data_IF_737390589820
#
_entry.id   IF_737390589820
#
_cell.length_a   1.000
_cell.length_b   1.000
_cell.length_c   1.000
_cell.angle_alpha   90.00
_cell.angle_beta   90.00
_cell.angle_gamma   90.00
#
_symmetry.space_group_name_H-M   'P 1'
#
loop_
_entity.id
_entity.type
_entity.pdbx_description
1 polymer ?
#
# COMPACT_ATOMS: atom_id res chain seq x y z
N UNK A 1 -44.65 -29.57 -31.87
CA UNK A 1 -44.43 -29.90 -30.89
C UNK A 1 -43.40 -29.05 -30.27
N UNK A 2 -43.69 -27.97 -29.74
CA UNK A 2 -42.56 -26.88 -29.06
C UNK A 2 -42.29 -27.54 -28.25
N UNK A 3 -41.00 -27.83 -27.62
CA UNK A 3 -40.50 -28.52 -26.16
C UNK A 3 -40.20 -27.13 -25.34
N UNK A 4 -41.00 -27.14 -24.35
CA UNK A 4 -40.76 -26.15 -23.03
C UNK A 4 -39.24 -26.43 -22.56
N UNK A 5 -38.67 -25.09 -22.59
CA UNK A 5 -37.54 -24.88 -21.53
C UNK A 5 -37.25 -25.77 -20.74
N UNK A 6 -36.78 -26.80 -20.53
CA UNK A 6 -36.31 -27.85 -18.81
C UNK A 6 -35.82 -26.39 -17.95
N UNK A 7 -35.95 -27.14 -16.39
CA UNK A 7 -36.28 -26.02 -15.32
C UNK A 7 -34.85 -25.48 -15.26
N UNK A 8 -33.97 -25.88 -15.45
CA UNK A 8 -32.83 -25.27 -15.70
C UNK A 8 -31.98 -24.58 -16.58
N UNK A 9 -32.77 -24.68 -17.50
CA UNK A 9 -32.83 -23.28 -19.05
C UNK A 9 -33.89 -22.21 -18.38
N UNK A 10 -34.99 -22.67 -17.92
CA UNK A 10 -35.57 -21.54 -17.23
C UNK A 10 -35.01 -20.55 -16.19
N UNK A 11 -33.93 -21.29 -15.51
CA UNK A 11 -33.40 -20.55 -13.98
C UNK A 11 -32.39 -20.07 -14.52
N UNK A 12 -31.47 -20.74 -15.21
CA UNK A 12 -30.50 -19.17 -16.07
C UNK A 12 -31.18 -18.27 -17.13
N UNK A 13 -31.94 -18.47 -17.70
CA UNK A 13 -32.86 -17.32 -17.98
C UNK A 13 -32.93 -16.41 -16.82
N UNK A 14 -33.65 -16.81 -16.10
CA UNK A 14 -33.72 -15.84 -14.86
C UNK A 14 -32.80 -15.12 -14.57
N UNK A 15 -31.94 -16.02 -14.22
CA UNK A 15 -30.30 -15.59 -13.38
C UNK A 15 -29.84 -14.90 -14.42
N UNK A 16 -29.88 -14.68 -16.04
CA UNK A 16 -29.19 -14.05 -16.88
C UNK A 16 -30.13 -12.74 -16.40
N UNK A 17 -30.96 -12.61 -16.78
CA UNK A 17 -32.36 -11.26 -17.00
C UNK A 17 -31.94 -10.32 -15.38
N UNK A 18 -31.88 -11.28 -14.51
CA UNK A 18 -31.79 -10.81 -12.79
C UNK A 18 -30.07 -10.13 -12.80
N UNK A 19 -29.62 -10.54 -13.21
CA UNK A 19 -27.74 -10.29 -13.70
C UNK A 19 -28.19 -9.13 -14.75
N UNK A 20 -28.45 -8.70 -16.09
CA UNK A 20 -28.77 -7.89 -16.52
C UNK A 20 -29.28 -6.71 -16.31
N UNK A 21 -30.90 -6.54 -15.79
CA UNK A 21 -31.33 -5.73 -14.65
C UNK A 21 -30.74 -5.15 -13.86
N UNK A 22 -29.77 -6.16 -12.87
CA UNK A 22 -28.37 -5.10 -12.09
C UNK A 22 -27.46 -4.41 -12.39
N UNK A 23 -27.35 -5.24 -13.30
CA UNK A 23 -26.36 -4.26 -14.27
C UNK A 23 -27.02 -3.47 -14.70
N UNK A 24 -27.73 -2.87 -15.17
CA UNK A 24 -28.21 -2.09 -16.14
C UNK A 24 -28.95 -0.90 -15.18
N UNK A 25 -29.77 -1.56 -14.08
CA UNK A 25 -29.96 -0.53 -12.63
C UNK A 25 -28.28 0.42 -12.10
N UNK A 26 -27.52 -0.69 -12.18
CA UNK A 26 -25.61 -0.44 -11.52
C UNK A 26 -25.41 0.49 -12.56
N UNK A 27 -25.19 0.63 -13.95
CA UNK A 27 -24.67 1.52 -15.12
C UNK A 27 -25.94 2.54 -15.17
N UNK A 28 -26.98 2.85 -15.07
CA UNK A 28 -28.18 3.90 -14.31
C UNK A 28 -27.54 4.85 -13.53
N UNK A 29 -27.22 3.99 -11.87
CA UNK A 29 -27.08 4.81 -10.69
C UNK A 29 -25.14 5.61 -11.02
N UNK A 30 -24.41 4.54 -11.94
CA UNK A 30 -23.25 4.76 -12.25
C UNK A 30 -23.37 6.11 -12.77
N UNK A 31 -24.33 6.43 -14.28
CA UNK A 31 -24.10 7.11 -15.04
C UNK A 31 -24.72 8.84 -14.85
N UNK A 32 -25.36 8.27 -13.26
CA UNK A 32 -26.09 9.54 -12.55
C UNK A 32 -25.14 10.24 -11.84
N UNK A 33 -24.15 9.48 -10.96
CA UNK A 33 -23.45 10.40 -9.79
C UNK A 33 -21.79 10.06 -10.41
N UNK A 34 -21.60 11.20 -10.50
CA UNK A 34 -20.05 11.61 -10.60
C UNK A 34 -19.17 11.22 -9.43
N UNK A 35 -19.86 11.32 -8.70
CA UNK A 35 -18.52 10.86 -7.42
C UNK A 35 -18.64 9.40 -7.40
N UNK A 36 -19.71 8.36 -7.78
CA UNK A 36 -19.35 7.01 -7.67
C UNK A 36 -18.87 6.67 -8.99
N UNK A 37 -18.91 6.97 -10.06
CA UNK A 37 -17.93 7.48 -11.27
C UNK A 37 -16.71 7.48 -11.07
N UNK A 38 -16.66 8.21 -9.97
CA UNK A 38 -15.16 8.83 -10.09
C UNK A 38 -14.07 7.40 -9.04
N UNK A 39 -15.01 7.05 -8.22
CA UNK A 39 -14.66 5.94 -7.46
C UNK A 39 -14.57 4.76 -7.99
N UNK A 40 -15.04 4.38 -8.95
CA UNK A 40 -15.16 3.21 -9.76
C UNK A 40 -13.53 3.29 -10.94
N UNK A 41 -13.51 4.46 -11.41
CA UNK A 41 -13.03 4.62 -12.66
C UNK A 41 -11.06 4.55 -11.49
N UNK A 42 -11.13 4.91 -10.06
CA UNK A 42 -9.97 5.17 -9.74
C UNK A 42 -9.73 3.37 -9.26
N UNK A 43 -10.82 3.02 -8.58
CA UNK A 43 -10.61 1.33 -8.09
C UNK A 43 -10.50 0.44 -8.94
N UNK A 44 -11.16 0.80 -10.09
CA UNK A 44 -10.76 -0.42 -11.28
C UNK A 44 -9.06 -0.07 -11.62
N UNK A 45 -8.77 1.03 -12.00
CA UNK A 45 -7.51 1.40 -12.32
C UNK A 45 -6.39 0.83 -11.76
N UNK A 46 -6.31 1.12 -9.87
CA UNK A 46 -5.56 0.14 -9.31
C UNK A 46 -5.89 -0.84 -9.23
N UNK A 47 -6.73 -1.88 -9.62
CA UNK A 47 -7.14 -3.02 -9.90
C UNK A 47 -6.25 -3.81 -10.74
N UNK A 48 -6.06 -3.10 -11.86
CA UNK A 48 -5.73 -3.57 -13.16
C UNK A 48 -4.75 -3.25 -12.93
N UNK A 49 -3.58 -1.83 -12.38
CA UNK A 49 -2.06 -1.65 -11.78
C UNK A 49 -1.74 -3.04 -11.54
N UNK A 50 -2.21 -3.84 -10.39
CA UNK A 50 -1.61 -4.77 -9.39
C UNK A 50 -2.08 -5.54 -9.91
N UNK A 51 -3.15 -5.68 -10.99
CA UNK A 51 -2.97 -7.27 -11.50
C UNK A 51 -1.88 -7.45 -12.89
N UNK A 52 -2.17 -6.31 -13.44
CA UNK A 52 -0.46 -6.07 -14.37
C UNK A 52 0.61 -6.64 -13.29
N UNK A 53 1.16 -5.77 -12.48
CA UNK A 53 2.32 -5.73 -11.76
C UNK A 53 2.17 -7.57 -10.80
N UNK A 54 1.40 -8.08 -11.01
CA UNK A 54 1.52 -9.39 -10.47
C UNK A 54 1.91 -10.23 -11.56
N UNK A 55 0.91 -10.13 -13.22
CA UNK A 55 1.40 -10.95 -13.91
C UNK A 55 2.70 -10.86 -14.80
N UNK A 56 3.52 -10.09 -14.42
CA UNK A 56 4.90 -9.57 -14.78
C UNK A 56 5.98 -10.14 -13.80
N UNK A 57 4.96 -10.68 -12.75
CA UNK A 57 5.97 -11.23 -11.36
C UNK A 57 7.15 -12.45 -12.09
N UNK A 58 6.20 -13.42 -12.79
CA UNK A 58 6.58 -15.11 -13.22
C UNK A 58 8.14 -14.47 -13.81
N UNK A 59 8.43 -13.40 -15.09
CA UNK A 59 9.20 -13.09 -15.99
C UNK A 59 10.29 -12.52 -15.13
N UNK A 60 9.92 -11.38 -13.80
CA UNK A 60 10.79 -10.94 -13.55
C UNK A 60 11.65 -11.65 -12.65
N UNK A 61 10.92 -12.59 -12.03
CA UNK A 61 11.83 -13.78 -11.00
C UNK A 61 12.37 -14.46 -11.99
N UNK A 62 12.15 -15.54 -13.12
CA UNK A 62 13.64 -15.54 -13.58
C UNK A 62 14.43 -15.25 -14.24
N UNK A 63 14.83 -13.45 -14.31
CA UNK A 63 15.53 -13.24 -14.73
C UNK A 63 16.29 -12.66 -13.48
N UNK A 64 15.86 -12.30 -12.15
CA UNK A 64 16.46 -11.81 -11.18
C UNK A 64 16.15 -12.67 -9.79
N UNK A 65 17.58 -13.95 -9.66
CA UNK A 65 17.76 -14.31 -8.30
C UNK A 65 16.81 -13.67 -6.66
N UNK A 66 16.35 -14.67 -5.44
CA UNK A 66 15.83 -14.01 -4.63
C UNK A 66 16.85 -12.88 -3.84
N UNK A 67 18.21 -13.39 -4.24
CA UNK A 67 19.06 -12.40 -3.30
C UNK A 67 18.99 -11.04 -3.85
N UNK A 68 18.93 -10.71 -5.08
CA UNK A 68 18.77 -9.32 -5.79
C UNK A 68 17.34 -8.95 -6.03
N UNK A 69 16.28 -9.69 -5.81
CA UNK A 69 14.46 -9.32 -5.62
C UNK A 69 14.74 -8.66 -4.05
N UNK A 70 15.91 -9.28 -2.91
CA UNK A 70 15.72 -9.01 -1.88
C UNK A 70 16.49 -7.30 -1.19
N UNK A 71 17.34 -7.13 -2.33
CA UNK A 71 17.56 -5.91 -2.60
C UNK A 71 16.79 -4.96 -3.40
N UNK A 72 16.10 -5.18 -3.86
CA UNK A 72 15.00 -4.43 -4.50
C UNK A 72 13.84 -3.98 -3.10
N UNK A 73 13.43 -5.07 -2.41
CA UNK A 73 12.77 -5.36 -1.24
C UNK A 73 13.04 -4.42 0.35
N UNK A 74 14.45 -3.90 0.47
CA UNK A 74 15.11 -3.41 1.16
C UNK A 74 15.12 -2.07 0.65
N UNK A 75 15.75 -1.57 -0.91
CA UNK A 75 15.76 -0.55 -1.12
C UNK A 75 14.31 0.14 -1.51
N UNK A 76 13.03 -0.54 -1.53
CA UNK A 76 11.70 0.19 -1.64
C UNK A 76 11.36 0.40 0.12
N UNK A 77 12.03 -0.44 0.73
CA UNK A 77 10.83 0.30 1.99
C UNK A 77 11.92 1.40 2.60
N UNK A 78 13.27 1.40 2.46
CA UNK A 78 13.59 2.71 2.32
C UNK A 78 13.56 3.93 1.83
N UNK A 79 13.12 3.89 0.28
CA UNK A 79 11.92 4.48 -0.28
C UNK A 79 10.58 4.98 0.59
N UNK A 80 9.78 3.88 1.05
CA UNK A 80 8.67 4.10 2.02
C UNK A 80 8.72 4.69 2.85
N UNK A 81 9.67 4.72 3.81
CA UNK A 81 10.19 5.60 4.44
C UNK A 81 10.43 7.11 4.49
N UNK A 82 11.31 7.32 3.77
CA UNK A 82 11.40 8.67 3.32
C UNK A 82 10.49 9.63 2.09
N UNK A 83 9.33 8.76 1.28
CA UNK A 83 8.31 9.37 0.86
C UNK A 83 7.42 10.02 2.16
N UNK A 84 7.43 9.82 3.29
CA UNK A 84 6.07 10.31 4.16
C UNK A 84 7.19 11.66 4.63
N UNK A 85 8.00 11.79 4.96
CA UNK A 85 8.87 12.45 5.31
C UNK A 85 9.59 13.62 4.23
N UNK A 86 9.15 13.08 2.62
CA UNK A 86 9.62 13.47 1.81
C UNK A 86 9.30 15.62 1.02
N UNK A 87 7.68 15.21 1.85
CA UNK A 87 7.13 16.82 1.59
C UNK A 87 6.22 17.33 2.68
N UNK A 88 6.91 16.54 3.87
CA UNK A 88 6.17 17.02 5.34
C UNK A 88 4.64 16.92 5.34
N UNK A 89 4.01 16.02 4.50
CA UNK A 89 2.62 15.48 4.08
C UNK A 89 1.73 17.08 3.65
N UNK A 90 2.39 18.21 3.31
CA UNK A 90 2.13 19.05 2.80
C UNK A 90 0.94 18.99 1.58
N UNK A 91 1.98 17.63 1.01
CA UNK A 91 0.89 17.07 -0.51
C UNK A 91 -0.81 17.10 -0.12
N UNK A 92 -1.00 16.76 0.87
CA UNK A 92 -2.04 16.13 1.65
C UNK A 92 -3.05 17.02 1.31
N UNK A 93 -2.67 18.70 2.04
CA UNK A 93 -3.24 19.45 1.90
C UNK A 93 -3.62 20.26 0.58
N UNK A 94 -3.02 19.80 -0.42
CA UNK A 94 -3.35 20.47 -2.27
C UNK A 94 -4.98 20.12 -2.32
N UNK A 95 -5.39 18.59 -2.23
CA UNK A 95 -6.84 18.80 -2.50
C UNK A 95 -8.16 19.62 -1.81
N UNK A 96 -7.64 19.74 -0.38
CA UNK A 96 -8.14 20.69 0.58
C UNK A 96 -8.14 22.09 1.02
N UNK A 97 -7.70 22.69 0.29
CA UNK A 97 -7.26 23.90 -0.08
C UNK A 97 -8.41 24.92 -0.63
N UNK A 98 -8.35 25.79 -0.30
CA UNK A 98 -10.09 26.40 -0.05
C UNK A 98 -9.76 26.95 -1.52
N UNK A 99 -9.07 28.00 -2.13
CA UNK A 99 -8.91 28.26 -3.41
C UNK A 99 -7.98 27.51 -4.17
N UNK A 100 -7.56 27.32 -5.54
CA UNK A 100 -7.02 26.98 -6.73
C UNK A 100 -5.59 28.12 -6.52
N UNK A 101 -5.28 29.27 -6.34
CA UNK A 101 -4.40 29.74 -5.88
C UNK A 101 -3.17 29.13 -4.78
N UNK A 102 -4.39 28.77 -3.54
CA UNK A 102 -3.88 28.38 -2.38
C UNK A 102 -3.37 27.10 -2.81
N UNK A 103 -3.78 25.91 -3.55
CA UNK A 103 -3.67 24.88 -4.05
C UNK A 103 -2.51 25.14 -4.59
N UNK A 104 -2.39 25.76 -5.61
CA UNK A 104 -0.95 25.96 -6.67
C UNK A 104 0.40 26.52 -5.55
N UNK A 105 0.04 27.30 -4.65
CA UNK A 105 1.20 27.81 -3.71
C UNK A 105 1.70 26.40 -2.97
N UNK A 106 0.58 25.39 -2.16
CA UNK A 106 0.71 24.08 -1.87
C UNK A 106 1.97 23.13 -3.01
N UNK A 107 1.16 23.19 -3.85
CA UNK A 107 2.29 22.32 -4.56
C UNK A 107 3.23 22.39 -4.80
N UNK A 108 4.07 24.01 -4.88
CA UNK A 108 5.31 24.80 -5.12
C UNK A 108 5.61 24.53 -3.42
N UNK A 109 5.12 24.61 -2.41
CA UNK A 109 5.76 24.56 -1.14
C UNK A 109 5.88 23.09 -1.10
N UNK A 110 5.36 21.69 -1.26
CA UNK A 110 5.68 20.39 -1.43
C UNK A 110 6.80 20.60 -2.15
N UNK A 111 7.03 21.09 -3.25
CA UNK A 111 8.15 20.56 -4.30
C UNK A 111 9.80 21.48 -4.02
N UNK A 112 9.60 22.21 -2.78
CA UNK A 112 10.59 23.30 -2.51
C UNK A 112 10.73 21.67 -1.24
N UNK A 113 9.92 21.66 -0.58
CA UNK A 113 10.66 20.96 1.07
C UNK A 113 11.01 19.29 0.07
N UNK A 114 10.49 18.67 -0.73
CA UNK A 114 11.05 18.14 -1.59
C UNK A 114 12.43 17.77 -1.93
N UNK A 115 12.49 19.10 -2.58
CA UNK A 115 14.36 19.60 -2.79
C UNK A 115 14.75 19.31 -1.77
N UNK A 116 14.82 20.29 -0.87
CA UNK A 116 15.32 20.24 0.54
C UNK A 116 15.62 19.16 1.43
N UNK A 117 14.63 18.18 1.20
CA UNK A 117 14.34 16.53 2.00
C UNK A 117 15.57 15.69 1.46
N UNK A 118 15.38 15.56 -0.32
CA UNK A 118 16.15 14.99 -0.96
C UNK A 118 17.55 15.57 -0.84
N UNK A 119 17.96 17.11 -0.88
CA UNK A 119 19.25 17.29 -0.80
C UNK A 119 19.78 16.58 0.70
N UNK A 120 19.04 16.81 2.01
CA UNK A 120 19.53 16.49 3.12
C UNK A 120 19.83 14.73 3.45
N UNK A 121 19.12 14.06 2.62
CA UNK A 121 18.91 12.23 2.27
C UNK A 121 20.03 12.20 1.62
N UNK A 122 20.49 13.23 0.48
CA UNK A 122 21.69 13.33 -0.36
C UNK A 122 23.21 13.05 0.52
N UNK A 123 23.11 14.43 1.13
CA UNK A 123 24.41 14.70 2.09
C UNK A 123 24.27 13.56 2.57
N UNK A 124 23.35 13.29 3.59
CA UNK A 124 22.95 12.29 5.02
C UNK A 124 24.19 10.81 4.13
N UNK A 125 23.44 10.76 3.10
CA UNK A 125 23.90 9.15 2.60
C UNK A 125 25.58 9.10 2.06
N UNK A 126 26.30 10.66 0.99
CA UNK A 126 27.58 10.51 1.07
C UNK A 126 28.22 10.88 2.61
N UNK A 127 28.04 11.29 3.27
CA UNK A 127 28.85 11.54 4.99
C UNK A 127 28.66 10.55 5.30
N UNK A 128 27.57 9.83 5.64
CA UNK A 128 27.27 8.93 7.07
C UNK A 128 26.64 7.69 6.44
N UNK A 129 26.72 7.03 4.97
CA UNK A 129 25.05 5.99 4.56
C UNK A 129 26.73 4.94 4.78
N UNK A 130 27.66 5.10 4.47
CA UNK A 130 28.95 3.63 4.34
C UNK A 130 29.26 3.42 5.69
N UNK A 131 29.54 4.83 6.87
CA UNK A 131 28.94 4.12 8.29
C UNK A 131 27.62 3.07 9.24
N UNK A 132 26.55 4.23 8.18
CA UNK A 132 25.47 3.14 8.57
C UNK A 132 25.28 1.64 8.14
N UNK A 133 25.25 1.37 6.71
CA UNK A 133 25.86 0.54 6.05
C UNK A 133 26.33 -0.55 6.87
N UNK A 134 27.99 -0.25 7.36
CA UNK A 134 28.43 -1.14 8.22
C UNK A 134 27.77 -1.34 9.40
N UNK A 135 27.08 -0.75 10.25
CA UNK A 135 26.94 -1.05 11.55
C UNK A 135 25.65 -2.05 11.35
N UNK A 136 24.49 -2.22 10.17
CA UNK A 136 23.41 -2.57 9.94
C UNK A 136 23.77 -3.68 8.76
N UNK A 137 24.64 -3.90 8.52
CA UNK A 137 24.82 -4.24 6.89
C UNK A 137 24.35 -4.42 5.99
N UNK A 138 24.41 -2.80 5.12
CA UNK A 138 23.47 -3.09 4.05
C UNK A 138 24.75 -2.40 3.12
N UNK A 139 26.16 -2.34 3.46
CA UNK A 139 26.97 -2.08 2.35
C UNK A 139 26.41 -1.90 0.87
N UNK A 140 26.05 -3.06 0.50
CA UNK A 140 25.68 -2.87 -1.14
C UNK A 140 24.67 -2.37 -1.25
N UNK A 141 24.19 -1.37 -0.28
CA UNK A 141 23.53 -0.23 -1.07
C UNK A 141 24.52 1.03 -1.37
N UNK A 142 25.58 1.06 -0.69
CA UNK A 142 26.68 2.70 -1.03
C UNK A 142 26.46 2.73 -2.76
N UNK A 143 26.38 1.71 -3.77
CA UNK A 143 26.49 2.19 -5.11
C UNK A 143 25.19 2.54 -5.32
N UNK A 144 24.26 2.68 -4.69
CA UNK A 144 22.89 3.27 -5.20
C UNK A 144 22.12 4.31 -4.42
N UNK A 145 23.39 5.10 -3.76
CA UNK A 145 22.80 6.33 -2.99
C UNK A 145 21.77 7.31 -3.97
N UNK A 146 22.81 7.61 -5.33
CA UNK A 146 22.05 7.88 -6.42
C UNK A 146 20.81 7.54 -6.64
N UNK A 147 20.52 6.71 -7.06
CA UNK A 147 19.14 5.98 -7.55
C UNK A 147 18.32 6.16 -6.03
N UNK A 148 18.48 6.40 -4.71
CA UNK A 148 17.36 6.44 -4.02
C UNK A 148 17.14 8.27 -4.04
N UNK A 149 18.31 8.84 -4.69
CA UNK A 149 17.37 10.50 -4.25
C UNK A 149 16.66 10.65 -6.11
N UNK A 150 16.97 9.87 -7.17
CA UNK A 150 15.98 9.77 -8.14
C UNK A 150 15.25 9.17 -8.11
N UNK A 151 15.00 8.17 -6.99
CA UNK A 151 13.55 7.28 -6.79
C UNK A 151 12.72 8.00 -5.94
N UNK A 152 13.54 8.71 -4.84
CA UNK A 152 12.16 9.58 -4.06
C UNK A 152 11.90 10.76 -4.71
N UNK A 153 12.86 11.64 -5.62
CA UNK A 153 12.12 12.69 -6.64
C UNK A 153 11.16 11.84 -7.79
N UNK A 154 11.46 11.23 -7.98
CA UNK A 154 10.06 10.32 -9.10
C UNK A 154 8.85 9.88 -8.53
N UNK A 155 8.97 9.05 -6.65
CA UNK A 155 7.77 9.03 -6.03
C UNK A 155 6.98 9.85 -5.48
N UNK A 156 8.00 11.08 -5.22
CA UNK A 156 6.90 12.04 -4.23
C UNK A 156 6.59 13.26 -5.40
N UNK A 157 7.19 13.45 -6.52
CA UNK A 157 6.58 14.19 -7.64
C UNK A 157 5.59 13.29 -8.26
N UNK A 158 5.35 12.26 -8.67
CA UNK A 158 4.33 11.76 -9.10
C UNK A 158 3.09 11.51 -8.03
N UNK A 159 3.33 11.82 -6.24
CA UNK A 159 2.34 12.13 -5.65
C UNK A 159 1.72 13.11 -5.42
N UNK A 160 2.99 14.18 -5.88
CA UNK A 160 2.52 15.02 -5.28
C UNK A 160 1.01 15.86 -6.49
N UNK A 161 1.71 15.30 -7.77
CA UNK A 161 0.69 15.68 -9.02
C UNK A 161 -0.45 14.87 -9.17
N UNK A 162 -0.43 13.78 -8.13
CA UNK A 162 -1.81 12.40 -8.47
C UNK A 162 -2.53 13.89 -7.16
N UNK A 163 -2.27 14.07 -6.24
CA UNK A 163 -3.22 14.76 -4.87
C UNK A 163 -3.70 16.38 -5.78
N UNK A 164 -2.93 16.89 -6.61
CA UNK A 164 -3.24 17.78 -7.78
C UNK A 164 -4.21 17.87 -8.92
N UNK A 165 -4.28 16.24 -9.39
CA UNK A 165 -5.08 15.61 -9.91
C UNK A 165 -6.39 15.20 -9.15
N UNK A 166 -5.99 14.66 -8.27
CA UNK A 166 -7.55 14.46 -7.52
C UNK A 166 -8.63 15.81 -6.63
N UNK A 167 -7.71 17.16 -6.96
CA UNK A 167 -7.99 17.97 -6.98
C UNK A 167 -9.06 18.53 -7.78
N UNK A 168 -8.66 18.10 -9.37
CA UNK A 168 -8.90 18.76 -10.49
C UNK A 168 -9.98 17.40 -11.04
N UNK A 169 -10.61 16.37 -10.09
CA UNK A 169 -11.11 15.59 -10.12
C UNK A 169 -11.13 14.41 -11.85
N UNK A 170 -9.47 14.54 -12.11
CA UNK A 170 -9.23 13.79 -13.24
C UNK A 170 -8.67 12.46 -13.25
N UNK A 171 -9.78 11.85 -12.33
CA UNK A 171 -9.76 10.42 -12.20
C UNK A 171 -9.13 8.99 -12.83
N UNK A 172 -9.62 9.62 -14.49
CA UNK A 172 -9.11 8.76 -15.48
C UNK A 172 -7.49 8.71 -15.72
N UNK A 173 -7.36 10.47 -15.78
CA UNK A 173 -5.67 10.48 -15.83
C UNK A 173 -4.94 9.67 -14.92
N UNK A 174 -5.04 9.80 -13.43
CA UNK A 174 -4.91 9.16 -12.47
C UNK A 174 -4.62 7.25 -12.90
N UNK A 175 -5.78 7.27 -13.19
CA UNK A 175 -5.94 5.50 -13.94
C UNK A 175 -4.47 5.38 -14.71
N UNK A 176 -5.05 5.94 -15.48
CA UNK A 176 -4.05 5.90 -16.78
C UNK A 176 -2.64 5.66 -16.49
N UNK A 177 -2.29 6.96 -15.88
CA UNK A 177 -0.75 6.75 -15.06
C UNK A 177 -0.73 5.54 -14.30
N UNK A 178 -1.09 4.93 -13.43
CA UNK A 178 -1.52 3.75 -12.16
C UNK A 178 -0.87 2.89 -13.25
N UNK A 179 -1.68 2.42 -14.35
CA UNK A 179 -1.27 1.60 -15.30
C UNK A 179 0.01 1.43 -16.28
N UNK A 180 0.13 2.86 -16.59
CA UNK A 180 1.60 2.89 -17.27
C UNK A 180 2.79 3.03 -16.46
N UNK A 181 2.48 3.67 -15.00
CA UNK A 181 3.44 3.02 -14.13
C UNK A 181 3.86 1.62 -14.18
N UNK A 182 3.10 1.00 -13.58
CA UNK A 182 3.14 -0.79 -13.73
C UNK A 182 4.01 -1.54 -14.92
N UNK A 183 3.13 -0.88 -16.05
CA UNK A 183 3.84 -1.96 -17.18
C UNK A 183 5.85 -1.36 -17.63
N UNK A 184 5.61 0.51 -17.76
CA UNK A 184 6.60 0.85 -17.57
C UNK A 184 7.95 0.59 -16.75
N UNK A 185 7.65 0.50 -15.09
CA UNK A 185 8.23 0.04 -14.52
C UNK A 185 8.89 -1.87 -14.45
N UNK A 186 7.42 -2.60 -15.07
CA UNK A 186 7.90 -3.99 -15.25
C UNK A 186 8.52 -4.24 -16.61
N UNK A 187 8.19 -3.38 -17.20
CA UNK A 187 9.17 -3.62 -19.10
C UNK A 187 10.16 -3.20 -18.74
N UNK A 188 10.63 -1.99 -18.16
CA UNK A 188 11.83 -1.71 -17.83
C UNK A 188 12.91 -2.78 -16.72
N UNK A 189 12.46 -3.25 -15.63
CA UNK A 189 13.04 -4.34 -15.12
C UNK A 189 13.17 -5.53 -16.30
N UNK A 190 12.66 -5.83 -16.99
CA UNK A 190 12.51 -6.83 -17.89
C UNK A 190 13.58 -6.61 -18.51
N UNK A 191 13.43 -5.51 -19.03
CA UNK A 191 14.43 -5.23 -20.69
C UNK A 191 15.63 -5.09 -19.72
N UNK A 192 15.92 -4.06 -18.66
CA UNK A 192 17.39 -4.54 -17.96
C UNK A 192 17.98 -5.56 -17.41
N UNK A 193 16.72 -6.94 -17.02
CA UNK A 193 17.40 -8.37 -16.43
C UNK A 193 18.01 -8.83 -17.57
N UNK A 194 16.97 -8.88 -18.61
CA UNK A 194 17.39 -9.61 -20.18
C UNK A 194 19.11 -9.08 -20.52
N UNK A 195 19.58 -7.85 -20.35
CA UNK A 195 20.88 -7.30 -20.42
C UNK A 195 21.54 -7.57 -18.94
N UNK A 196 21.28 -8.11 -17.86
CA UNK A 196 21.83 -8.49 -17.13
C UNK A 196 22.70 -7.77 -15.84
N UNK A 197 22.09 -6.49 -16.25
CA UNK A 197 21.94 -5.30 -15.16
C UNK A 197 22.31 -5.66 -13.99
N UNK A 198 21.42 -6.76 -13.20
CA UNK A 198 21.76 -7.09 -12.04
C UNK A 198 20.72 -6.50 -11.14
N UNK A 199 21.64 -6.37 -9.79
CA UNK A 199 20.70 -5.22 -8.86
C UNK A 199 20.11 -3.77 -9.42
N UNK A 200 21.68 -3.39 -10.20
CA UNK A 200 21.35 -1.80 -10.61
C UNK A 200 19.94 -2.33 -11.81
N UNK A 201 19.53 -3.34 -12.55
CA UNK A 201 18.87 -3.36 -13.28
C UNK A 201 17.57 -3.33 -12.19
N UNK A 202 17.51 -4.39 -11.87
CA UNK A 202 15.74 -4.39 -10.83
C UNK A 202 15.88 -2.99 -10.32
N UNK A 203 16.57 -2.72 -9.87
CA UNK A 203 16.04 -0.98 -8.41
C UNK A 203 16.03 -0.35 -10.08
N UNK A 204 17.10 0.07 -10.58
CA UNK A 204 16.84 0.96 -12.01
C UNK A 204 15.40 1.13 -12.56
N UNK A 205 14.91 -0.31 -12.77
CA UNK A 205 13.31 -0.48 -13.62
C UNK A 205 12.24 -0.16 -12.51
N UNK A 206 12.22 -0.11 -11.15
CA UNK A 206 11.70 0.78 -10.53
C UNK A 206 11.70 1.67 -10.43
N UNK A 207 12.82 2.80 -9.99
CA UNK A 207 12.96 4.03 -10.03
C UNK A 207 12.44 4.48 -11.29
N UNK A 208 12.90 4.02 -12.86
CA UNK A 208 12.31 4.48 -13.79
C UNK A 208 11.01 4.47 -14.28
N UNK A 209 10.53 2.93 -13.41
CA UNK A 209 8.53 3.14 -12.81
C UNK A 209 8.09 4.28 -12.34
N UNK A 210 8.72 4.65 -11.35
CA UNK A 210 8.28 6.04 -10.55
C UNK A 210 8.00 7.23 -11.43
N UNK A 211 8.96 7.40 -12.49
CA UNK A 211 8.55 8.67 -13.14
C UNK A 211 7.93 8.45 -14.68
N UNK A 212 7.27 7.29 -14.79
CA UNK A 212 5.87 7.31 -16.08
C UNK A 212 4.93 8.01 -15.75
N UNK A 213 4.49 8.45 -16.57
CA UNK A 213 3.13 9.13 -16.31
C UNK A 213 3.22 10.76 -15.51
N UNK A 214 4.64 11.05 -14.89
CA UNK A 214 4.58 12.33 -14.13
C UNK A 214 4.78 13.44 -15.59
N UNK A 215 4.79 13.25 -16.96
CA UNK A 215 5.12 13.89 -17.27
C UNK A 215 2.98 14.68 -17.73
N UNK A 216 2.44 13.86 -18.01
CA UNK A 216 1.19 13.55 -18.33
C UNK A 216 0.29 14.43 -16.74
N UNK A 217 0.66 13.88 -16.30
CA UNK A 217 0.08 14.32 -14.59
C UNK A 217 0.08 15.77 -14.51
N UNK A 218 1.68 16.10 -15.01
CA UNK A 218 2.00 17.81 -14.74
C UNK A 218 1.64 18.33 -15.95
N UNK A 219 1.60 17.67 -17.12
CA UNK A 219 0.79 18.93 -18.58
C UNK A 219 0.19 20.07 -18.46
N UNK A 220 -0.93 19.58 -17.20
CA UNK A 220 -2.16 21.48 -16.93
C UNK A 220 -1.03 21.88 -16.20
N UNK A 221 -0.41 21.69 -14.65
CA UNK A 221 -0.26 22.30 -13.30
C UNK A 221 1.25 22.88 -13.47
N UNK A 222 2.13 21.87 -14.28
CA UNK A 222 3.79 22.58 -14.57
C UNK A 222 3.60 23.85 -14.95
N UNK A 223 3.38 24.14 -16.81
CA UNK A 223 3.25 25.60 -16.71
C UNK A 223 2.48 26.63 -15.82
N UNK A 224 1.74 26.10 -15.13
CA UNK A 224 0.77 27.06 -14.16
C UNK A 224 2.00 27.52 -12.86
N UNK A 225 2.94 26.31 -12.14
CA UNK A 225 3.42 26.42 -11.43
C UNK A 225 4.82 27.66 -11.96
N UNK A 226 5.51 26.72 -13.20
CA UNK A 226 6.24 27.98 -14.03
C UNK A 226 6.10 29.25 -13.92
N UNK A 227 4.95 29.48 -14.33
CA UNK A 227 4.48 31.16 -14.28
C UNK A 227 4.18 31.80 -12.71
N UNK A 228 3.91 31.18 -11.97
CA UNK A 228 3.52 31.17 -10.87
C UNK A 228 5.05 31.43 -9.70
N UNK A 229 6.09 30.66 -10.42
CA UNK A 229 7.61 30.61 -9.46
C UNK A 229 8.26 31.88 -9.62
N UNK A 230 7.76 32.66 -11.12
CA UNK A 230 8.52 34.03 -11.42
C UNK A 230 7.53 35.37 -10.51
N UNK A 231 6.52 34.71 -9.81
CA UNK A 231 5.74 35.84 -8.93
C UNK A 231 5.87 35.38 -7.66
N UNK A 232 6.33 34.42 -7.36
CA UNK A 232 6.31 34.01 -6.16
C UNK A 232 6.18 34.75 -4.71
N UNK A 233 5.04 34.94 -3.83
CA UNK A 233 4.96 35.51 -2.52
C UNK A 233 5.17 34.86 -1.66
N UNK A 234 6.33 35.16 -1.12
CA UNK A 234 6.87 34.08 0.25
C UNK A 234 5.91 34.42 1.25
N UNK A 235 5.40 35.45 1.52
CA UNK A 235 4.62 36.05 2.75
C UNK A 235 3.45 35.13 2.83
N UNK A 236 2.75 34.66 1.11
CA UNK A 236 1.72 34.28 1.51
C UNK A 236 1.94 32.41 1.18
N UNK A 237 3.03 32.32 0.82
CA UNK A 237 3.92 30.33 0.72
C UNK A 237 3.87 30.54 2.84
N UNK A 238 4.50 31.47 3.44
CA UNK A 238 4.82 31.26 4.96
C UNK A 238 3.70 31.63 5.46
N UNK A 239 2.30 31.66 5.34
CA UNK A 239 1.22 32.01 5.60
C UNK A 239 0.50 30.37 5.77
N UNK A 240 0.77 29.92 4.43
CA UNK A 240 0.01 28.63 3.80
C UNK A 240 0.60 27.46 4.76
N UNK A 241 1.91 27.26 4.53
CA UNK A 241 2.55 26.93 5.54
C UNK A 241 2.59 26.44 7.33
N UNK A 242 1.82 27.91 7.78
CA UNK A 242 1.94 27.98 9.00
C UNK A 242 0.22 27.59 9.40
N UNK A 243 -0.56 27.62 8.23
CA UNK A 243 -2.11 27.49 8.61
C UNK A 243 -1.97 26.13 8.68
N UNK A 244 -1.78 25.47 7.85
CA UNK A 244 -1.65 23.85 7.67
C UNK A 244 -0.05 22.47 8.28
N UNK A 245 0.24 23.65 9.66
CA UNK A 245 1.45 23.19 10.09
C UNK A 245 0.64 22.10 11.12
N UNK A 246 -0.29 21.24 11.33
CA UNK A 246 -0.56 20.54 11.72
C UNK A 246 -0.45 19.00 10.87
N UNK A 247 -0.20 19.29 9.75
CA UNK A 247 0.19 18.13 9.07
C UNK A 247 2.06 17.41 9.12
N UNK A 248 3.08 18.89 9.24
CA UNK A 248 3.89 17.91 9.50
C UNK A 248 4.39 18.05 10.92
N UNK A 249 3.84 18.41 11.88
CA UNK A 249 3.66 18.41 13.30
C UNK A 249 2.89 17.01 13.81
N UNK A 250 1.83 16.38 13.28
CA UNK A 250 1.19 15.59 13.70
C UNK A 250 1.17 14.41 12.62
N UNK A 251 0.43 14.52 11.73
CA UNK A 251 0.24 13.97 10.91
C UNK A 251 1.32 13.26 9.84
N UNK A 252 2.67 14.00 10.26
CA UNK A 252 4.26 13.07 9.52
C UNK A 252 4.34 11.99 9.85
N UNK A 253 4.53 12.58 11.44
CA UNK A 253 5.02 11.76 12.36
C UNK A 253 4.68 10.43 13.05
N UNK A 254 3.13 10.81 12.75
CA UNK A 254 2.25 9.52 12.82
C UNK A 254 2.72 8.18 11.66
N UNK A 255 2.52 8.86 10.44
CA UNK A 255 2.44 8.31 9.57
C UNK A 255 4.29 7.65 9.68
N UNK A 256 4.85 8.21 9.67
CA UNK A 256 6.51 7.84 9.67
C UNK A 256 6.48 6.72 10.79
N UNK A 257 5.96 6.39 11.93
CA UNK A 257 5.88 5.57 12.62
C UNK A 257 5.27 4.52 12.11
N UNK A 258 4.06 4.49 11.44
CA UNK A 258 3.41 3.75 10.79
C UNK A 258 4.28 3.09 9.95
N UNK A 259 4.98 4.16 8.96
CA UNK A 259 4.80 3.22 7.67
C UNK A 259 6.51 2.54 8.10
N UNK A 260 7.05 2.62 9.44
CA UNK A 260 8.06 2.04 9.93
C UNK A 260 8.16 0.97 10.14
N UNK A 261 6.72 0.83 10.94
CA UNK A 261 6.60 -0.52 11.98
C UNK A 261 5.93 -1.60 10.35
N UNK A 262 5.36 -0.99 9.05
CA UNK A 262 5.56 -2.10 8.31
C UNK A 262 6.71 -2.27 7.48
N UNK A 263 7.71 -1.36 7.41
CA UNK A 263 8.44 -1.95 7.22
C UNK A 263 10.22 -2.46 8.02
N UNK A 264 9.90 -2.49 9.19
CA UNK A 264 10.30 -3.56 10.38
C UNK A 264 10.61 -5.10 9.84
N UNK A 265 9.71 -5.52 9.39
CA UNK A 265 9.71 -7.03 8.86
C UNK A 265 11.13 -7.33 8.28
N UNK A 266 10.89 -6.25 6.71
CA UNK A 266 11.28 -6.44 5.96
C UNK A 266 13.48 -6.07 5.92
N UNK A 267 13.56 -5.28 7.01
CA UNK A 267 14.60 -4.33 7.08
C UNK A 267 15.20 -5.09 8.19
N UNK A 268 14.63 -6.16 9.26
CA UNK A 268 15.02 -6.74 10.29
C UNK A 268 15.75 -8.09 9.86
N UNK A 269 15.01 -9.10 8.81
CA UNK A 269 15.09 -9.88 8.27
C UNK A 269 16.48 -9.80 7.22
N UNK A 270 16.32 -8.47 6.03
CA UNK A 270 17.59 -8.36 5.67
C UNK A 270 18.99 -8.47 6.50
N UNK A 271 18.70 -7.96 7.62
CA UNK A 271 20.04 -7.70 8.77
C UNK A 271 20.46 -9.19 9.09
N UNK A 272 19.10 -9.95 9.24
CA UNK A 272 19.56 -11.50 10.54
C UNK A 272 20.01 -12.49 9.07
N UNK A 273 19.29 -12.56 8.18
CA UNK A 273 19.20 -13.55 7.48
C UNK A 273 19.78 -13.56 5.47
N UNK A 274 20.41 -11.83 5.86
CA UNK A 274 20.83 -11.80 3.89
C UNK A 274 19.86 -11.80 3.56
N UNK A 275 20.02 -10.81 2.15
CA UNK A 275 18.88 -10.31 0.91
C UNK A 275 18.30 -11.56 0.27
N UNK A 276 18.79 -13.00 0.42
CA UNK A 276 17.89 -14.19 0.10
C UNK A 276 17.00 -14.70 0.90
N UNK A 277 16.67 -14.31 1.76
CA UNK A 277 15.44 -14.74 2.93
C UNK A 277 14.66 -13.56 2.44
N UNK A 278 15.41 -12.08 2.52
CA UNK A 278 14.11 -11.18 2.37
C UNK A 278 13.53 -11.09 1.08
N UNK A 279 13.99 -11.37 0.03
CA UNK A 279 13.85 -11.71 -1.61
C UNK A 279 12.39 -12.74 -1.31
N UNK A 280 12.39 -13.90 -0.65
CA UNK A 280 11.82 -14.90 -0.72
C UNK A 280 10.52 -14.70 -0.09
N UNK A 281 10.85 -13.57 1.43
CA UNK A 281 9.75 -13.30 2.01
C UNK A 281 8.95 -11.80 1.39
N UNK A 282 9.66 -11.26 0.65
CA UNK A 282 9.33 -10.24 -0.17
C UNK A 282 7.93 -10.82 -1.14
N UNK A 283 8.50 -11.84 -1.98
CA UNK A 283 7.67 -12.43 -2.84
C UNK A 283 6.00 -13.16 -2.30
N UNK A 284 6.48 -14.06 -1.26
CA UNK A 284 5.87 -14.65 -0.18
C UNK A 284 4.45 -13.57 -0.14
N UNK A 285 5.10 -12.43 0.65
CA UNK A 285 4.15 -11.50 1.44
C UNK A 285 3.51 -10.77 0.30
N UNK A 286 4.22 -10.15 -0.75
CA UNK A 286 3.71 -9.52 -1.97
C UNK A 286 2.01 -10.60 -2.76
N UNK A 287 2.54 -12.01 -3.03
CA UNK A 287 1.59 -12.50 -3.41
C UNK A 287 0.28 -12.75 -2.53
N UNK A 288 0.74 -13.16 -1.15
CA UNK A 288 -0.78 -13.04 -0.37
C UNK A 288 -1.47 -11.79 -0.24
N UNK A 289 -0.77 -10.54 0.17
CA UNK A 289 -1.34 -9.15 0.56
C UNK A 289 -1.45 -8.33 -0.45
N UNK A 290 -1.49 -8.23 -1.43
CA UNK A 290 -1.72 -7.77 -2.69
C UNK A 290 -3.09 -7.80 -3.06
N UNK A 291 -3.23 -9.52 -3.53
CA UNK A 291 -5.07 -9.99 -3.59
C UNK A 291 -5.64 -9.43 -2.78
N UNK A 292 -5.61 -9.90 -1.34
CA UNK A 292 -6.25 -9.59 0.02
C UNK A 292 -6.26 -8.37 -0.01
N UNK A 293 -6.08 -7.31 0.37
CA UNK A 293 -5.42 -5.65 0.33
C UNK A 293 -6.69 -5.31 -0.88
N UNK A 294 -6.61 -5.70 -1.95
CA UNK A 294 -7.64 -4.98 -2.93
C UNK A 294 -8.98 -5.42 -2.56
N UNK A 295 -9.45 -6.68 -2.50
CA UNK A 295 -10.77 -7.11 -1.63
C UNK A 295 -10.90 -6.65 -0.42
N UNK A 296 -10.14 -6.06 0.16
CA UNK A 296 -10.36 -5.63 1.89
C UNK A 296 -10.34 -4.37 1.62
N UNK A 297 -9.68 -2.93 0.90
CA UNK A 297 -10.25 -2.74 0.27
C UNK A 297 -11.75 -1.85 0.17
N UNK A 298 -12.14 -2.77 -0.66
CA UNK A 298 -13.61 -2.34 -1.49
C UNK A 298 -14.68 -2.36 0.14
N UNK A 299 -14.23 -3.70 0.73
CA UNK A 299 -15.22 -4.07 1.41
C UNK A 299 -15.37 -2.91 2.57
N UNK A 300 -14.23 -2.62 3.06
CA UNK A 300 -13.93 -1.06 3.85
C UNK A 300 -14.38 0.14 3.92
N UNK A 301 -14.13 0.35 2.28
CA UNK A 301 -15.52 1.59 1.86
C UNK A 301 -17.10 1.29 2.19
N UNK A 302 -17.42 0.24 1.78
CA UNK A 302 -18.75 0.03 1.92
C UNK A 302 -18.96 -0.60 3.56
N UNK A 303 -18.41 -1.21 4.05
CA UNK A 303 -18.48 -1.02 5.66
C UNK A 303 -18.40 0.11 6.46
N UNK A 304 -17.44 1.16 6.09
CA UNK A 304 -17.40 2.81 6.59
C UNK A 304 -18.58 3.18 6.63
N UNK A 305 -19.04 3.03 5.19
CA UNK A 305 -20.47 3.77 4.99
C UNK A 305 -21.65 3.53 6.17
N UNK A 306 -21.47 2.51 5.60
CA UNK A 306 -23.07 1.85 6.64
C UNK A 306 -22.76 1.81 8.24
N UNK A 307 -21.94 1.86 8.80
CA UNK A 307 -21.27 1.77 10.11
C UNK A 307 -21.51 3.55 10.34
N UNK A 308 -20.84 4.53 9.71
CA UNK A 308 -20.98 6.00 9.76
C UNK A 308 -22.43 6.27 9.86
N UNK A 309 -23.31 5.36 8.81
CA UNK A 309 -24.74 5.60 9.16
C UNK A 309 -25.60 5.08 10.19
N UNK A 310 -24.76 4.10 10.95
CA UNK A 310 -25.23 3.47 11.82
C UNK A 310 -24.79 4.01 13.50
N UNK A 311 -23.87 4.39 12.83
CA UNK A 311 -23.18 5.40 14.09
C UNK A 311 -23.87 6.76 14.21
N UNK A 312 -24.17 7.52 13.46
CA UNK A 312 -24.92 8.51 13.77
C UNK A 312 -26.33 8.45 14.05
N UNK A 313 -26.73 7.32 13.99
CA UNK A 313 -28.22 6.56 14.48
C UNK A 313 -28.58 6.27 15.56
N UNK A 314 -27.11 5.94 16.58
CA UNK A 314 -26.93 5.31 17.52
C UNK A 314 -27.51 4.13 17.94
N UNK A 315 -27.90 3.21 16.63
CA UNK A 315 -28.51 1.86 16.38
C UNK A 315 -27.67 0.75 17.13
N UNK A 316 -28.44 -0.05 17.83
CA UNK A 316 -27.76 -1.47 18.32
C UNK A 316 -27.67 -2.22 17.24
N UNK A 317 -27.64 -1.94 16.23
CA UNK A 317 -27.65 -2.69 14.67
C UNK A 317 -25.95 -2.76 14.64
N UNK A 318 -25.02 -1.96 15.20
CA UNK A 318 -23.79 -1.71 14.76
C UNK A 318 -22.65 -3.15 15.29
N UNK A 319 -23.34 -3.38 16.12
CA UNK A 319 -22.32 -4.88 17.18
C UNK A 319 -22.71 -5.67 16.39
N UNK A 320 -24.29 -6.18 15.93
CA UNK A 320 -24.65 -7.05 14.95
C UNK A 320 -23.78 -7.22 13.21
N UNK A 321 -23.72 -5.87 12.91
CA UNK A 321 -23.14 -5.81 11.72
C UNK A 321 -21.63 -6.13 11.61
N UNK A 322 -21.01 -5.72 12.82
CA UNK A 322 -19.85 -5.99 13.05
C UNK A 322 -19.19 -7.48 13.42
N UNK A 323 -19.82 -7.92 13.70
CA UNK A 323 -20.01 -9.30 14.09
C UNK A 323 -20.25 -10.25 12.97
N UNK A 324 -21.27 -9.90 12.38
CA UNK A 324 -21.57 -10.72 10.61
C UNK A 324 -20.65 -10.24 9.95
N UNK A 325 -20.60 -9.08 9.62
CA UNK A 325 -19.20 -8.67 8.60
C UNK A 325 -18.32 -9.43 9.06
N UNK A 326 -17.63 -9.38 9.98
CA UNK A 326 -16.34 -10.38 10.28
C UNK A 326 -15.83 -11.84 10.25
N UNK A 327 -17.17 -12.28 10.72
CA UNK A 327 -17.37 -13.52 9.96
C UNK A 327 -17.38 -13.94 8.93
N UNK A 328 -18.62 -13.18 8.43
CA UNK A 328 -18.42 -13.32 6.82
C UNK A 328 -17.29 -13.57 6.07
N UNK A 329 -16.32 -12.62 6.56
CA UNK A 329 -15.04 -11.87 5.87
C UNK A 329 -14.05 -13.06 5.82
N UNK A 330 -13.98 -13.38 7.30
CA UNK A 330 -13.15 -15.46 7.90
C UNK A 330 -13.85 -16.17 7.18
N UNK A 331 -15.15 -16.56 6.98
CA UNK A 331 -15.48 -17.50 6.41
C UNK A 331 -15.00 -17.83 4.74
N UNK A 332 -15.32 -16.33 4.46
CA UNK A 332 -14.59 -16.56 2.84
C UNK A 332 -13.39 -16.19 2.82
N UNK A 333 -12.36 -15.53 3.35
CA UNK A 333 -11.15 -15.41 3.45
C UNK A 333 -10.27 -16.64 4.09
N UNK A 334 -10.91 -17.65 4.74
CA UNK A 334 -10.20 -18.54 5.37
C UNK A 334 -9.51 -19.57 4.04
N UNK A 335 -10.92 -19.92 3.57
CA UNK A 335 -11.03 -21.24 2.23
C UNK A 335 -9.37 -20.67 1.32
N UNK A 336 -9.80 -19.68 0.82
CA UNK A 336 -9.08 -18.94 -0.40
C UNK A 336 -7.30 -18.89 0.40
N UNK A 337 -7.52 -18.34 1.54
CA UNK A 337 -5.63 -18.11 2.09
C UNK A 337 -5.23 -19.28 2.31
N UNK A 338 -6.29 -20.45 3.26
CA UNK A 338 -5.44 -21.52 3.21
C UNK A 338 -5.60 -22.49 1.67
N UNK A 339 -6.13 -22.42 1.17
CA UNK A 339 -6.06 -22.88 -0.26
C UNK A 339 -4.40 -22.69 -0.71
N UNK A 340 -4.21 -21.47 -1.00
CA UNK A 340 -3.21 -20.42 -1.74
C UNK A 340 -2.03 -21.13 -1.08
N UNK A 341 -1.84 -21.38 0.53
CA UNK A 341 -0.59 -21.83 1.29
C UNK A 341 -0.39 -23.00 1.26
N UNK A 342 -1.50 -23.65 1.06
CA UNK A 342 -1.22 -25.26 0.87
C UNK A 342 -0.67 -25.62 -0.88
N UNK A 343 -0.96 -24.94 -1.34
CA UNK A 343 -0.50 -24.89 -3.04
C UNK A 343 0.50 -24.38 -3.12
N UNK A 344 0.71 -23.80 -2.43
CA UNK A 344 2.00 -22.21 -3.26
C UNK A 344 3.52 -23.08 -2.89
N UNK A 345 3.77 -24.04 -1.94
CA UNK A 345 4.78 -24.93 -2.20
C UNK A 345 5.31 -25.83 -3.38
N UNK A 346 4.03 -25.93 -3.92
CA UNK A 346 4.19 -26.88 -5.37
C UNK A 346 4.09 -25.49 -6.65
N UNK A 347 3.42 -24.46 -6.52
CA UNK A 347 3.45 -23.59 -7.77
C UNK A 347 4.62 -22.42 -7.33
N UNK A 348 4.81 -22.22 -6.22
CA UNK A 348 5.92 -21.32 -6.50
C UNK A 348 7.53 -21.77 -7.35
N UNK A 349 7.91 -22.73 -7.61
CA UNK A 349 9.12 -23.30 -8.30
C UNK A 349 8.52 -23.29 -10.05
N UNK A 350 7.16 -23.60 -9.85
CA UNK A 350 6.29 -23.75 -11.48
C UNK A 350 6.62 -22.41 -11.82
N UNK A 351 5.80 -21.60 -11.21
CA UNK A 351 5.44 -19.96 -11.59
C UNK A 351 6.69 -19.19 -11.90
N UNK A 352 7.39 -19.33 -10.74
CA UNK A 352 8.75 -18.27 -10.34
C UNK A 352 9.88 -19.15 -11.07
N UNK A 353 9.79 -19.81 -10.97
CA UNK A 353 11.28 -20.99 -11.32
C UNK A 353 11.78 -21.16 -9.52
N UNK A 354 12.78 -22.90 -9.97
CA UNK A 354 13.49 -23.25 -9.32
C UNK A 354 14.32 -23.12 -7.73
N UNK A 355 14.67 -21.62 -8.10
CA UNK A 355 15.45 -20.75 -7.18
C UNK A 355 14.29 -20.76 -5.74
N UNK A 356 12.82 -20.12 -6.16
CA UNK A 356 12.09 -19.24 -5.18
C UNK A 356 11.02 -20.63 -4.46
N UNK A 357 11.78 -21.73 -4.56
CA UNK A 357 10.83 -23.07 -4.17
C UNK A 357 10.72 -22.62 -2.24
N UNK A 358 11.88 -22.25 -1.71
CA UNK A 358 11.72 -21.85 -0.48
C UNK A 358 10.40 -20.84 -0.20
N UNK A 359 10.40 -19.76 -1.05
CA UNK A 359 9.10 -18.70 -0.87
C UNK A 359 7.84 -19.50 -0.51
N UNK A 360 7.33 -20.50 -1.18
CA UNK A 360 6.28 -21.43 -1.21
C UNK A 360 6.29 -21.78 -0.02
N UNK A 361 7.06 -21.92 0.78
CA UNK A 361 7.24 -22.47 2.39
C UNK A 361 6.76 -21.19 3.18
N UNK A 362 6.86 -20.15 2.89
CA UNK A 362 6.69 -18.98 3.91
C UNK A 362 5.42 -18.51 3.72
N UNK A 363 4.95 -18.93 2.45
CA UNK A 363 3.23 -18.53 2.65
C UNK A 363 2.19 -19.12 3.86
N UNK A 364 2.42 -20.50 4.29
CA UNK A 364 1.95 -21.07 4.98
C UNK A 364 2.20 -19.85 6.23
N UNK A 365 3.09 -19.91 6.99
CA UNK A 365 3.23 -18.95 8.24
C UNK A 365 2.46 -17.52 7.78
N UNK A 366 2.64 -16.73 7.21
CA UNK A 366 2.23 -15.91 6.45
C UNK A 366 0.64 -15.81 6.23
N UNK A 367 0.20 -16.64 5.57
CA UNK A 367 -0.85 -17.13 5.41
C UNK A 367 -2.26 -16.49 6.78
N UNK A 368 -2.02 -17.06 8.00
CA UNK A 368 -2.62 -16.18 9.24
C UNK A 368 -2.47 -15.32 9.66
N UNK A 369 -1.80 -14.62 9.52
CA UNK A 369 -0.99 -12.81 9.65
C UNK A 369 -2.34 -12.11 8.67
N UNK A 370 -1.88 -13.02 7.20
CA UNK A 370 -2.55 -12.05 6.37
C UNK A 370 -4.32 -12.03 6.12
N UNK A 371 -4.87 -13.53 6.98
CA UNK A 371 -6.14 -13.56 6.70
C UNK A 371 -6.51 -12.78 8.24
N UNK A 372 -5.92 -12.65 9.20
CA UNK A 372 -6.16 -11.85 10.94
C UNK A 372 -6.62 -10.55 10.05
N UNK A 373 -5.44 -10.01 9.19
CA UNK A 373 -5.33 -8.64 8.69
C UNK A 373 -6.49 -8.10 8.21
N UNK A 374 -6.89 -9.11 7.19
CA UNK A 374 -7.92 -9.06 6.21
C UNK A 374 -9.29 -9.01 6.92
N UNK A 375 -9.57 -9.71 8.33
CA UNK A 375 -10.47 -9.90 8.58
C UNK A 375 -11.18 -8.76 9.84
N UNK A 376 -9.90 -7.84 10.18
CA UNK A 376 -9.75 -7.30 11.03
C UNK A 376 -9.68 -6.03 10.44
N UNK A 377 -8.82 -5.22 9.74
CA UNK A 377 -8.44 -3.96 9.07
C UNK A 377 -9.88 -3.54 8.09
N UNK A 378 -10.24 -4.64 7.32
CA UNK A 378 -11.52 -4.32 7.01
C UNK A 378 -12.62 -3.74 7.49
N UNK A 379 -12.86 -4.09 8.66
CA UNK A 379 -13.62 -3.67 9.96
C UNK A 379 -12.96 -2.50 11.19
N UNK A 380 -12.07 -1.98 11.59
CA UNK A 380 -11.56 -1.81 12.06
C UNK A 380 -12.18 0.02 12.01
N UNK A 381 -12.63 0.42 12.84
CA UNK A 381 -13.41 1.80 12.56
C UNK A 381 -12.95 2.34 14.33
N UNK A 382 -12.30 2.01 15.21
CA UNK A 382 -11.62 2.09 16.70
C UNK A 382 -11.70 4.24 16.40
N UNK A 383 -11.06 4.76 15.39
CA UNK A 383 -11.06 6.79 14.97
C UNK A 383 -12.38 7.47 14.58
N UNK A 384 -13.26 6.50 13.84
CA UNK A 384 -14.59 6.67 13.66
C UNK A 384 -15.39 7.03 14.91
N UNK A 385 -15.23 5.80 15.55
CA UNK A 385 -15.95 5.84 17.26
C UNK A 385 -15.56 6.84 18.26
N UNK A 386 -14.23 7.92 17.79
CA UNK A 386 -13.39 8.54 18.24
C UNK A 386 -12.31 8.02 19.35
N UNK A 387 -11.84 6.63 19.09
CA UNK A 387 -11.46 5.99 20.15
C UNK A 387 -9.56 5.69 19.18
N UNK A 388 -9.49 7.20 19.24
CA UNK A 388 -7.98 7.42 18.97
C UNK A 388 -6.85 7.18 19.58
N UNK A 389 -6.87 7.16 20.58
CA UNK A 389 -6.06 6.83 21.68
C UNK A 389 -5.68 5.60 21.65
N UNK A 390 -6.75 4.49 21.72
CA UNK A 390 -6.85 3.05 21.25
C UNK A 390 -6.12 2.54 20.32
N UNK A 391 -6.60 2.95 19.13
CA UNK A 391 -5.75 3.31 17.86
C UNK A 391 -4.12 3.30 17.82
N UNK A 392 -3.75 4.44 18.70
CA UNK A 392 -2.40 4.40 18.75
C UNK A 392 -1.93 3.54 19.44
N UNK A 393 -2.13 3.44 20.39
CA UNK A 393 -1.39 2.42 21.98
C UNK A 393 -1.57 0.93 21.05
N UNK A 394 -2.62 0.82 20.59
CA UNK A 394 -2.53 -0.61 19.82
C UNK A 394 -1.54 -0.51 18.28
N UNK A 395 -1.22 0.55 17.48
CA UNK A 395 -0.32 0.65 16.76
C UNK A 395 1.57 0.17 17.61
N UNK A 396 1.37 1.03 18.53
CA UNK A 396 2.38 0.96 19.40
C UNK A 396 2.98 0.30 19.84
N UNK A 397 1.88 -0.83 20.45
CA UNK A 397 2.23 -2.31 21.03
C UNK A 397 2.31 -2.93 19.80
N UNK A 398 1.48 -3.05 18.89
CA UNK A 398 1.99 -3.71 17.25
C UNK A 398 3.11 -3.77 17.39
N UNK A 399 4.02 -2.27 17.32
CA UNK A 399 5.32 -2.37 16.92
C UNK A 399 5.82 -2.34 17.82
N UNK A 400 6.32 -2.61 19.04
CA UNK A 400 7.23 -2.86 20.06
C UNK A 400 6.94 -4.45 20.30
N UNK A 401 5.97 -5.50 20.04
CA UNK A 401 5.87 -6.72 20.16
C UNK A 401 6.73 -7.91 18.90
N UNK A 402 6.44 -6.56 17.61
CA UNK A 402 7.14 -7.23 16.71
C UNK A 402 8.99 -7.06 16.40
N UNK A 403 8.92 -6.34 16.84
CA UNK A 403 10.16 -5.43 17.35
C UNK A 403 11.06 -6.38 18.42
N UNK A 404 10.65 -6.60 19.54
CA UNK A 404 11.01 -7.42 20.78
C UNK A 404 10.77 -9.31 19.76
N UNK A 405 9.54 -9.65 19.16
CA UNK A 405 9.80 -11.14 18.60
C UNK A 405 11.25 -11.20 17.72
N UNK A 406 11.20 -10.14 16.46
CA UNK A 406 12.78 -10.13 16.26
C UNK A 406 13.96 -10.04 16.88
N UNK A 407 13.91 -9.31 17.93
CA UNK A 407 15.03 -8.90 18.69
C UNK A 407 15.22 -10.50 19.17
N UNK A 408 14.44 -11.02 19.81
CA UNK A 408 14.63 -12.56 20.61
C UNK A 408 14.90 -13.55 19.73
N UNK A 409 14.10 -13.78 18.10
CA UNK A 409 14.71 -14.35 16.89
C UNK A 409 16.21 -14.12 16.96
N UNK A 410 17.06 -12.75 17.21
CA UNK A 410 18.12 -12.65 16.69
C UNK A 410 19.48 -13.14 18.37
N UNK A 411 18.91 -13.08 19.50
CA UNK A 411 19.06 -13.81 20.70
C UNK A 411 19.56 -14.83 20.66
N UNK A 412 18.10 -15.94 20.26
CA UNK A 412 18.23 -17.49 20.46
C UNK A 412 18.42 -17.96 18.75
N UNK A 413 18.95 -17.37 17.65
CA UNK A 413 19.47 -17.63 16.78
C UNK A 413 18.50 -18.47 16.07
N UNK A 414 17.50 -17.95 15.61
CA UNK A 414 16.38 -18.71 15.38
C UNK A 414 16.50 -18.81 13.96
N UNK A 415 16.07 -19.86 13.12
CA UNK A 415 15.07 -20.32 11.68
C UNK A 415 15.09 -19.11 11.04
N UNK A 416 15.34 -18.75 9.84
CA UNK A 416 14.37 -17.86 9.13
C UNK A 416 12.84 -18.13 9.43
N UNK A 417 12.22 -19.35 8.75
CA UNK A 417 10.81 -19.61 8.95
C UNK A 417 10.29 -19.45 10.21
N UNK A 418 11.13 -20.21 11.53
CA UNK A 418 10.90 -19.34 12.94
C UNK A 418 10.59 -18.31 13.45
N UNK A 419 11.37 -17.38 12.67
CA UNK A 419 11.03 -16.25 12.75
C UNK A 419 9.98 -15.33 12.46
N UNK A 420 9.59 -16.48 10.72
CA UNK A 420 8.42 -15.50 10.27
C UNK A 420 7.32 -15.95 10.63
N UNK A 421 6.91 -17.48 11.35
CA UNK A 421 6.10 -17.61 12.49
C UNK A 421 6.20 -17.28 13.73
N UNK A 422 6.62 -16.65 14.38
CA UNK A 422 6.41 -15.72 15.28
C UNK A 422 6.41 -14.65 14.92
N UNK A 423 6.85 -13.66 13.60
CA UNK A 423 6.17 -12.74 13.48
C UNK A 423 4.79 -12.44 13.12
N UNK A 424 4.47 -13.70 12.42
CA UNK A 424 2.82 -14.24 11.98
C UNK A 424 1.96 -14.65 13.46
N UNK A 425 2.35 -14.66 14.28
CA UNK A 425 2.01 -15.29 15.61
C UNK A 425 1.51 -14.12 16.83
N UNK A 426 2.71 -13.39 16.92
CA UNK A 426 2.49 -12.07 16.99
C UNK A 426 1.45 -10.88 16.62
N UNK A 427 1.36 -10.71 14.89
CA UNK A 427 1.06 -9.95 14.11
C UNK A 427 -0.86 -10.49 14.52
N UNK A 428 -1.30 -11.92 14.39
CA UNK A 428 -2.66 -12.36 14.43
C UNK A 428 -2.84 -12.11 16.17
N UNK A 429 -2.14 -12.38 16.56
CA UNK A 429 -2.64 -12.23 18.73
C UNK A 429 -2.93 -10.26 18.26
N UNK A 430 -1.80 -9.73 17.84
CA UNK A 430 -2.35 -8.16 18.25
C UNK A 430 -3.44 -7.53 17.03
N UNK A 431 -3.79 -8.44 16.26
CA UNK A 431 -5.12 -8.31 15.52
C UNK A 431 -6.19 -8.95 16.10
N UNK A 432 -6.01 -9.68 16.78
CA UNK A 432 -7.06 -10.33 18.09
C UNK A 432 -7.52 -9.55 19.38
N UNK A 433 -6.39 -8.38 19.38
CA UNK A 433 -6.60 -7.51 20.18
C UNK A 433 -7.14 -6.28 20.14
N UNK A 434 -7.11 -5.68 18.54
CA UNK A 434 -7.73 -5.32 18.17
C UNK A 434 -9.41 -4.88 17.48
N UNK A 435 -9.56 -6.30 17.25
CA UNK A 435 -11.01 -6.81 16.95
C UNK A 435 -11.72 -6.62 18.37
N UNK A 436 -10.90 -7.48 19.36
CA UNK A 436 -11.62 -6.86 20.99
C UNK A 436 -11.74 -5.43 21.30
N UNK A 437 -11.04 -4.63 20.83
CA UNK A 437 -11.08 -3.52 21.33
C UNK A 437 -12.37 -2.76 20.18
N UNK A 438 -12.50 -3.07 19.50
CA UNK A 438 -13.78 -2.47 18.35
C UNK A 438 -15.06 -3.39 18.79
N UNK A 439 -14.83 -4.21 19.57
CA UNK A 439 -15.92 -4.55 20.28
C UNK A 439 -16.82 -4.13 21.77
N UNK A 440 -15.39 -3.53 22.10
CA UNK A 440 -15.64 -3.08 23.48
C UNK A 440 -15.88 -1.93 23.42
N UNK A 441 -15.17 -0.55 22.27
CA UNK A 441 -15.72 0.16 22.06
C UNK A 441 -17.27 0.34 21.74
N UNK A 442 -17.70 -0.52 20.35
CA UNK A 442 -19.02 -0.41 20.07
C UNK A 442 -20.11 -0.43 21.18
N UNK A 443 -19.66 -1.84 22.28
CA UNK A 443 -20.50 -1.81 23.44
C UNK A 443 -20.57 -0.88 23.98
N UNK A 444 -19.38 0.21 24.51
CA UNK A 444 -19.68 1.22 25.44
C UNK A 444 -20.37 2.55 24.93
N UNK A 445 -20.20 2.60 23.17
CA UNK A 445 -21.03 3.50 22.29
C UNK A 445 -22.44 2.86 22.78
N UNK A 446 -22.75 1.81 22.67
CA UNK A 446 -24.76 1.35 22.93
C UNK A 446 -25.21 1.64 24.60
N UNK A 447 -23.90 2.36 25.71
CA UNK A 447 -24.28 1.92 26.81
C UNK A 447 -24.73 3.77 26.99
N UNK A 448 -24.41 4.22 26.08
CA UNK A 448 -24.86 5.86 26.18
C UNK A 448 -25.37 6.44 25.54
#
# INVERSE_FOLDING_TARGET
>A
MSREPGYSEKFMIRLKTYVNSLRTRLISRLSADPLLKGILILGSGTAISQVLGIIFIPIITRLYPPAIYGTLAVFSSFISILLVVSTLRYDLTIPIAEKDDDAEYLVILSFLILSVVTAIVFVFLIVLGDYLAGIFHFEFLAPYYWLFCIGLLGASTYQILTFWALRSKEYFLITRTNISQSIGGSVSKIILGIFSFGSTGLIGGEVIGSWVGIGSLGEKILPKIWHRIHSLDFHRLRALAHRYRKFPTYSMPSAFVNVIALQVPTLFLSGLYGFQIVGLFALSSSMLVKPVSFVAGSISEVYTAECADLFRQKSDKLLPLFLDTTKKLFLFGAPVVLAAAVVAPVLFPIIFGSAWKDAGTFVLPLSIYVLSQFVVSSTDRLELYGYNDWSLAWNIGRTVLVLCGFYISSLLKFSPITTIWIFSILMTFMYGVCYFLNIKAIKVLMTH
#
